data_IF_060316757029
#
_entry.id   IF_060316757029
#
_cell.length_a   1.000
_cell.length_b   1.000
_cell.length_c   1.000
_cell.angle_alpha   90.00
_cell.angle_beta   90.00
_cell.angle_gamma   90.00
#
_symmetry.space_group_name_H-M   'P 1'
#
loop_
_entity.id
_entity.type
_entity.pdbx_description
1 polymer ?
#
# COMPACT_ATOMS: atom_id res chain seq x y z
N UNK A 1 7.43 6.44 -20.29
CA UNK A 1 8.54 6.22 -19.58
C UNK A 1 9.55 7.33 -20.05
N UNK A 2 9.90 7.67 -21.13
CA UNK A 2 11.34 8.80 -21.06
C UNK A 2 10.16 10.42 -21.26
N UNK A 3 8.62 10.35 -21.26
CA UNK A 3 8.11 11.81 -20.71
C UNK A 3 8.19 12.11 -19.29
N UNK A 4 8.28 10.59 -18.51
CA UNK A 4 8.67 11.27 -17.03
C UNK A 4 9.80 11.44 -16.59
N UNK A 5 10.96 11.08 -16.95
CA UNK A 5 12.01 11.90 -17.03
C UNK A 5 12.67 12.91 -17.22
N UNK A 6 11.78 13.43 -18.42
CA UNK A 6 12.15 14.64 -18.65
C UNK A 6 11.69 16.02 -17.28
N UNK A 7 10.21 15.31 -17.28
CA UNK A 7 9.55 16.49 -16.75
C UNK A 7 9.84 16.02 -15.06
N UNK A 8 10.61 15.00 -14.57
CA UNK A 8 11.30 15.24 -13.32
C UNK A 8 12.72 16.07 -13.22
N UNK A 9 13.54 15.87 -14.41
CA UNK A 9 14.52 16.60 -14.61
C UNK A 9 13.68 18.25 -14.74
N UNK A 10 13.02 18.48 -15.51
CA UNK A 10 12.48 20.00 -15.69
C UNK A 10 12.33 20.69 -13.87
N UNK A 11 11.42 19.83 -12.92
CA UNK A 11 10.99 19.81 -11.93
C UNK A 11 12.53 20.26 -11.09
N UNK A 12 13.43 19.43 -10.95
CA UNK A 12 14.59 19.36 -10.45
C UNK A 12 15.36 20.62 -10.01
N UNK A 13 15.36 21.01 -11.34
CA UNK A 13 15.76 22.35 -12.08
C UNK A 13 15.48 23.54 -11.45
N UNK A 14 13.84 23.40 -11.41
CA UNK A 14 13.22 24.25 -11.16
C UNK A 14 13.46 24.68 -9.44
N UNK A 15 13.22 23.41 -8.86
CA UNK A 15 13.53 23.48 -7.07
C UNK A 15 14.80 23.41 -7.09
N UNK A 16 16.23 23.54 -7.78
CA UNK A 16 17.16 24.08 -7.41
C UNK A 16 17.75 25.67 -7.64
N UNK A 17 16.67 26.23 -8.82
CA UNK A 17 16.95 27.60 -8.92
C UNK A 17 16.04 28.34 -7.85
N UNK A 18 14.77 27.77 -7.95
CA UNK A 18 13.79 28.84 -7.42
C UNK A 18 13.68 28.31 -6.12
N UNK A 19 13.77 27.56 -5.78
CA UNK A 19 13.34 26.90 -4.42
C UNK A 19 12.17 25.86 -4.38
N UNK A 20 11.69 25.63 -3.37
CA UNK A 20 10.09 24.93 -3.29
C UNK A 20 9.31 26.20 -2.83
N UNK A 21 8.83 26.32 -4.04
CA UNK A 21 7.12 27.74 -3.92
C UNK A 21 6.01 27.07 -3.54
N UNK A 22 5.53 25.62 -3.52
CA UNK A 22 4.38 25.04 -3.54
C UNK A 22 5.04 24.23 -2.25
N UNK A 23 4.37 24.31 -1.08
CA UNK A 23 4.36 23.32 -0.18
C UNK A 23 4.06 21.65 -0.67
N UNK A 24 4.22 20.67 0.20
CA UNK A 24 3.66 19.60 -0.18
C UNK A 24 2.51 18.97 0.73
N UNK A 25 1.67 18.62 1.37
CA UNK A 25 0.56 18.28 2.04
C UNK A 25 1.43 16.97 2.78
N UNK A 26 1.15 17.07 3.95
CA UNK A 26 1.08 15.95 5.18
C UNK A 26 0.14 15.89 6.13
N UNK A 27 0.32 15.11 6.52
CA UNK A 27 -1.23 14.61 7.84
C UNK A 27 0.59 14.17 9.17
N UNK A 28 -0.69 14.59 10.52
CA UNK A 28 0.73 14.02 11.34
C UNK A 28 0.08 12.95 12.05
N UNK A 29 1.28 11.83 11.68
CA UNK A 29 0.38 10.51 12.25
C UNK A 29 1.04 10.32 13.97
N UNK A 30 1.51 11.13 14.50
CA UNK A 30 2.21 11.24 15.77
C UNK A 30 3.66 10.35 15.75
N UNK A 31 4.47 10.78 16.61
CA UNK A 31 5.68 10.50 17.02
C UNK A 31 6.71 10.85 16.12
N UNK A 32 6.47 12.34 15.54
CA UNK A 32 6.97 13.12 14.60
C UNK A 32 7.20 12.53 13.30
N UNK A 33 6.48 11.54 13.15
CA UNK A 33 5.90 10.94 11.86
C UNK A 33 4.90 11.76 11.00
N UNK A 34 5.07 11.74 9.44
CA UNK A 34 4.14 12.50 8.45
C UNK A 34 4.05 11.71 7.53
N UNK A 35 2.67 11.85 7.40
CA UNK A 35 1.94 11.17 5.91
C UNK A 35 1.53 11.88 4.63
N UNK A 36 2.09 11.86 3.59
CA UNK A 36 1.72 12.66 2.62
C UNK A 36 1.14 12.23 1.96
N UNK A 37 -0.34 14.01 2.10
CA UNK A 37 -1.10 13.76 1.01
C UNK A 37 -1.12 13.94 0.00
N UNK A 38 -0.49 15.38 -0.91
CA UNK A 38 -0.28 15.26 -1.83
C UNK A 38 1.50 15.63 -2.00
N UNK A 39 1.73 16.23 -3.34
CA UNK A 39 3.47 16.33 -3.61
C UNK A 39 4.09 15.15 -3.71
N UNK A 40 4.05 14.15 -3.90
CA UNK A 40 4.63 12.70 -4.40
C UNK A 40 5.77 13.48 -5.13
N UNK A 41 6.33 13.51 -6.31
CA UNK A 41 6.98 14.32 -7.23
C UNK A 41 7.98 15.41 -6.78
N UNK A 42 7.28 16.56 -5.71
CA UNK A 42 8.12 17.75 -5.68
C UNK A 42 8.97 17.15 -4.18
N UNK A 43 8.63 15.91 -3.61
CA UNK A 43 9.46 15.76 -2.53
C UNK A 43 10.37 14.67 -3.12
N UNK A 44 10.57 13.95 -4.16
CA UNK A 44 11.10 12.96 -4.88
C UNK A 44 12.32 14.05 -5.21
N UNK A 45 11.88 15.36 -5.83
CA UNK A 45 12.93 15.87 -6.33
C UNK A 45 13.72 16.21 -5.32
N UNK A 46 12.92 17.05 -4.47
CA UNK A 46 13.44 17.71 -3.27
C UNK A 46 14.76 16.87 -2.89
N UNK A 47 14.27 15.40 -2.66
CA UNK A 47 15.34 14.18 -2.08
C UNK A 47 16.64 14.05 -3.10
N UNK A 48 16.21 14.09 -4.30
CA UNK A 48 17.04 13.99 -5.44
C UNK A 48 18.07 15.07 -5.58
N UNK A 49 18.02 16.59 -5.17
CA UNK A 49 18.78 17.13 -5.33
C UNK A 49 19.05 17.72 -3.88
N UNK A 50 18.92 16.72 -2.49
CA UNK A 50 19.97 16.60 -1.41
C UNK A 50 19.09 17.96 -0.42
N UNK A 51 18.06 17.84 -0.28
CA UNK A 51 17.32 18.83 0.46
C UNK A 51 17.41 18.10 1.28
N UNK A 52 17.79 18.56 2.40
CA UNK A 52 17.57 18.31 4.36
C UNK A 52 15.98 18.70 4.58
N UNK A 53 15.01 19.79 4.48
CA UNK A 53 14.01 19.91 4.37
C UNK A 53 13.07 20.08 3.33
N UNK A 54 11.47 19.79 3.59
CA UNK A 54 10.29 20.45 2.70
C UNK A 54 9.31 21.05 3.52
N UNK A 55 9.42 22.38 2.74
CA UNK A 55 7.63 23.02 2.95
C UNK A 55 6.84 21.83 3.21
N UNK A 56 5.82 21.98 3.99
CA UNK A 56 5.28 21.25 4.29
C UNK A 56 3.60 22.32 4.87
N UNK A 57 2.44 21.70 4.68
CA UNK A 57 1.06 22.41 5.03
C UNK A 57 0.95 21.19 5.73
N UNK A 58 0.64 20.72 7.11
CA UNK A 58 0.59 20.00 8.09
C UNK A 58 -1.21 19.99 8.34
N UNK A 59 -1.65 18.96 8.07
CA UNK A 59 -3.16 18.65 8.36
C UNK A 59 -3.46 18.08 10.00
N UNK A 60 -4.22 18.59 10.36
CA UNK A 60 -4.66 18.30 12.00
C UNK A 60 -5.35 16.47 12.11
N UNK A 61 -5.01 15.81 12.71
CA UNK A 61 -5.71 14.66 12.65
C UNK A 61 -7.24 14.45 12.74
N UNK A 62 -7.76 15.73 13.22
CA UNK A 62 -9.27 15.72 12.75
C UNK A 62 -9.89 15.64 11.54
N UNK A 63 -8.78 15.92 10.25
CA UNK A 63 -9.22 15.76 9.24
C UNK A 63 -8.66 15.05 8.26
N UNK A 64 -8.15 14.00 8.87
CA UNK A 64 -7.14 12.64 8.76
C UNK A 64 -8.09 12.03 7.42
N UNK A 65 -8.99 11.70 7.93
CA UNK A 65 -10.07 10.60 6.67
C UNK A 65 -10.08 11.22 5.51
N UNK A 66 -10.33 12.43 5.38
CA UNK A 66 -10.20 13.47 3.93
C UNK A 66 -8.93 13.35 3.65
N UNK A 67 -7.86 13.67 4.26
CA UNK A 67 -6.56 13.37 4.00
C UNK A 67 -6.44 12.32 3.08
N UNK A 68 -6.69 11.09 3.55
CA UNK A 68 -6.58 9.49 3.38
C UNK A 68 -6.95 10.10 1.95
N UNK A 69 -8.51 10.53 1.91
CA UNK A 69 -9.54 9.89 0.96
C UNK A 69 -8.58 10.74 -0.40
N UNK A 70 -8.03 12.18 -0.13
CA UNK A 70 -7.40 12.67 -1.03
C UNK A 70 -6.20 12.30 -1.39
N UNK A 71 -5.07 11.56 -0.67
CA UNK A 71 -4.06 11.20 -1.12
C UNK A 71 -4.14 9.69 -1.76
N UNK A 72 -5.62 9.24 -1.84
CA UNK A 72 -5.48 7.92 -2.67
C UNK A 72 -6.78 8.31 -3.95
N UNK A 73 -7.17 9.32 -4.29
CA UNK A 73 -7.74 10.18 -5.11
C UNK A 73 -6.56 10.27 -5.84
N UNK A 74 -5.14 11.33 -5.35
CA UNK A 74 -4.15 11.74 -6.01
C UNK A 74 -3.71 10.32 -7.02
N UNK A 75 -3.16 8.96 -6.00
CA UNK A 75 -2.26 7.84 -6.22
C UNK A 75 -2.99 7.47 -7.04
N UNK A 76 -4.49 6.63 -7.51
CA UNK A 76 -5.40 6.19 -8.17
C UNK A 76 -5.32 6.70 -9.82
N UNK A 77 -5.59 7.96 -9.69
CA UNK A 77 -5.71 8.78 -11.25
C UNK A 77 -3.81 8.58 -11.74
N UNK A 78 -2.67 8.32 -11.07
CA UNK A 78 -1.41 8.83 -11.57
C UNK A 78 -0.25 7.36 -11.56
N UNK A 79 -0.96 6.14 -10.78
CA UNK A 79 -0.06 5.26 -10.94
C UNK A 79 -1.16 3.70 -10.19
N UNK A 80 -1.93 3.13 -11.10
CA UNK A 80 -2.75 2.33 -10.98
C UNK A 80 -2.61 0.98 -9.69
N UNK A 81 -2.74 1.32 -8.43
CA UNK A 81 -2.64 1.06 -7.27
C UNK A 81 -3.26 -0.40 -7.65
N UNK A 82 -2.03 -1.49 -7.13
CA UNK A 82 -2.89 -3.10 -6.91
C UNK A 82 -4.12 -3.33 -5.47
N UNK A 83 -4.61 -4.10 -6.06
CA UNK A 83 -5.46 -4.65 -4.67
C UNK A 83 -5.17 -4.61 -3.26
N UNK A 84 -3.94 -5.18 -2.94
CA UNK A 84 -3.14 -5.41 -2.35
C UNK A 84 -2.52 -3.77 -1.73
N UNK A 85 -2.28 -3.10 -2.53
CA UNK A 85 -1.68 -1.28 -2.00
C UNK A 85 -3.02 -0.64 -1.57
N UNK A 86 -4.40 -0.70 -1.90
CA UNK A 86 -5.41 -0.43 -1.47
C UNK A 86 -6.05 -1.14 -0.28
N UNK A 87 -5.73 -2.30 -0.04
CA UNK A 87 -6.08 -3.18 1.12
C UNK A 87 -4.89 -2.73 2.61
N UNK A 88 -3.72 -2.54 1.61
CA UNK A 88 -2.76 -1.80 2.97
C UNK A 88 -3.00 -0.20 3.30
N UNK A 89 -3.87 0.13 2.49
CA UNK A 89 -3.85 1.58 3.24
C UNK A 89 -5.20 1.42 4.45
N UNK A 90 -5.96 0.53 4.04
CA UNK A 90 -7.14 0.20 4.53
C UNK A 90 -6.85 -0.07 5.72
N UNK A 91 -5.88 -1.43 5.74
CA UNK A 91 -5.31 -1.39 7.02
C UNK A 91 -4.17 -0.77 7.86
N UNK A 92 -3.48 0.23 7.55
CA UNK A 92 -2.48 1.17 7.97
C UNK A 92 -3.65 2.13 8.16
N UNK A 93 -4.75 2.89 7.71
CA UNK A 93 -5.63 3.84 8.74
C UNK A 93 -6.21 3.65 9.16
N UNK A 94 -6.74 1.59 9.69
CA UNK A 94 -6.99 1.65 11.49
C UNK A 94 -6.21 1.28 12.38
N UNK A 95 -5.00 0.91 11.82
CA UNK A 95 -3.56 0.43 12.54
C UNK A 95 -3.19 2.28 13.12
N UNK A 96 -3.48 3.05 12.29
CA UNK A 96 -3.23 4.52 12.89
C UNK A 96 -4.04 5.26 13.72
N UNK A 97 -5.73 4.28 14.16
CA UNK A 97 -6.69 5.06 14.53
C UNK A 97 -7.38 6.11 13.75
N UNK A 98 -7.22 6.08 12.48
CA UNK A 98 -8.12 7.01 11.56
C UNK A 98 -9.31 6.68 11.27
N UNK A 99 -9.72 5.46 11.35
CA UNK A 99 -11.08 4.78 11.27
C UNK A 99 -11.21 3.78 12.24
N UNK A 100 -12.30 3.59 12.71
CA UNK A 100 -12.85 2.46 13.64
C UNK A 100 -12.81 0.75 13.19
N UNK A 101 -12.79 0.56 11.89
CA UNK A 101 -12.24 -0.51 11.34
C UNK A 101 -12.08 -0.85 9.97
N UNK A 102 -11.93 -1.68 9.51
CA UNK A 102 -11.57 -2.11 7.85
C UNK A 102 -12.85 -1.78 6.96
N UNK A 103 -14.15 -1.69 7.37
CA UNK A 103 -15.30 -1.80 7.01
C UNK A 103 -15.47 -0.06 6.70
N UNK A 104 -15.08 0.20 7.87
CA UNK A 104 -15.74 1.94 8.16
C UNK A 104 -14.59 2.55 6.64
N UNK A 105 -13.15 2.43 7.00
CA UNK A 105 -12.09 3.13 6.23
C UNK A 105 -12.63 2.53 4.94
N UNK A 106 -13.07 1.10 4.54
CA UNK A 106 -12.92 0.80 2.89
C UNK A 106 -14.19 1.83 2.54
N UNK A 107 -15.40 1.90 3.09
CA UNK A 107 -16.27 2.33 2.55
C UNK A 107 -16.02 4.08 2.60
N UNK A 108 -15.30 4.80 3.12
CA UNK A 108 -15.06 6.23 3.29
C UNK A 108 -13.85 6.70 1.88
N UNK A 109 -13.13 5.18 2.42
CA UNK A 109 -11.46 5.41 1.53
C UNK A 109 -11.78 5.14 0.20
N UNK A 110 -12.66 4.27 -0.46
CA UNK A 110 -13.11 4.06 -1.83
C UNK A 110 -14.24 4.68 -1.95
N UNK A 111 -15.11 5.29 -2.08
CA UNK A 111 -16.60 5.51 -2.17
C UNK A 111 -17.02 5.85 -3.25
N UNK A 112 -15.65 6.24 -4.29
CA UNK A 112 -15.64 7.17 -5.64
C UNK A 112 -15.68 5.44 -6.59
N UNK A 113 -15.05 4.39 -5.46
CA UNK A 113 -15.01 3.16 -6.54
C UNK A 113 -16.60 1.51 -6.53
N UNK A 114 -16.21 1.62 -7.62
CA UNK A 114 -17.49 0.44 -7.87
C UNK A 114 -17.49 -0.51 -6.93
N UNK A 115 -18.78 -0.99 -6.62
CA UNK A 115 -19.02 -2.05 -5.49
C UNK A 115 -18.59 -3.73 -5.59
N UNK A 116 -18.35 -3.85 -6.89
CA UNK A 116 -17.10 -4.98 -7.61
C UNK A 116 -15.42 -4.30 -6.78
N UNK A 117 -15.39 -3.27 -7.30
CA UNK A 117 -13.54 -2.74 -7.34
C UNK A 117 -13.61 -2.99 -5.56
N UNK A 118 -14.61 -2.30 -4.71
CA UNK A 118 -14.47 -2.47 -3.03
C UNK A 118 -14.12 -3.51 -2.70
N UNK A 119 -15.16 -4.60 -3.08
CA UNK A 119 -15.36 -6.40 -2.68
C UNK A 119 -14.07 -6.99 -3.16
N UNK A 120 -13.10 -6.41 -4.11
CA UNK A 120 -11.89 -6.86 -4.40
C UNK A 120 -11.06 -6.68 -3.26
N UNK A 121 -11.11 -5.04 -2.87
CA UNK A 121 -9.77 -4.29 -2.44
C UNK A 121 -10.47 -5.25 -0.68
N UNK A 122 -11.68 -5.53 -0.19
CA UNK A 122 -12.00 -6.04 0.41
C UNK A 122 -11.37 -7.64 0.96
N UNK A 123 -11.22 -8.26 -0.56
CA UNK A 123 -10.46 -9.78 0.16
C UNK A 123 -9.24 -9.81 0.06
N UNK A 124 -8.38 -8.83 -0.17
CA UNK A 124 -7.08 -8.40 -0.13
C UNK A 124 -6.72 -8.25 1.16
N UNK A 125 -7.84 -7.74 2.40
CA UNK A 125 -7.27 -6.81 3.73
C UNK A 125 -6.61 -7.96 4.65
N UNK A 126 -7.15 -9.60 4.61
CA UNK A 126 -6.72 -10.55 5.22
C UNK A 126 -5.30 -10.44 4.60
N UNK A 127 -4.82 -10.68 3.14
CA UNK A 127 -3.51 -10.51 2.97
C UNK A 127 -2.55 -9.62 3.14
N UNK A 128 -2.80 -8.60 3.52
CA UNK A 128 -2.22 -7.57 3.37
C UNK A 128 -2.14 -6.94 5.33
N UNK A 129 -2.95 -7.36 5.68
CA UNK A 129 -2.62 -7.30 7.22
C UNK A 129 -2.16 -8.97 8.08
N UNK A 130 -2.06 -9.96 7.44
CA UNK A 130 -1.61 -11.15 8.32
C UNK A 130 -0.41 -11.64 7.23
N UNK A 131 0.10 -10.75 5.96
CA UNK A 131 1.24 -11.22 5.15
C UNK A 131 2.10 -10.28 4.69
N UNK A 132 1.60 -9.15 4.64
CA UNK A 132 2.23 -8.02 4.40
C UNK A 132 3.59 -7.92 4.93
N UNK A 133 3.93 -8.25 6.40
CA UNK A 133 5.10 -8.10 6.66
C UNK A 133 6.55 -9.18 6.37
N UNK A 134 5.90 -10.23 5.57
CA UNK A 134 6.41 -11.34 5.19
C UNK A 134 6.74 -11.02 3.56
N UNK A 135 5.79 -10.46 2.38
CA UNK A 135 5.80 -10.32 1.13
C UNK A 135 6.58 -9.41 0.87
N UNK A 136 7.92 -9.73 -0.39
CA UNK A 136 8.92 -8.81 -0.61
C UNK A 136 8.07 -7.84 -1.88
N UNK A 137 7.62 -8.40 -3.06
CA UNK A 137 6.53 -8.08 -4.30
C UNK A 137 5.39 -8.27 -3.87
N UNK A 138 4.93 -7.78 -3.00
CA UNK A 138 3.29 -7.50 -2.81
C UNK A 138 2.52 -6.72 -3.95
N UNK A 139 2.82 -6.13 -4.76
CA UNK A 139 2.62 -5.21 -5.46
C UNK A 139 2.50 -5.80 -7.02
N UNK A 140 3.15 -6.89 -7.21
CA UNK A 140 3.32 -7.61 -8.57
C UNK A 140 1.97 -9.11 -8.30
N UNK A 141 1.47 -8.82 -6.96
CA UNK A 141 0.40 -9.95 -6.78
C UNK A 141 -0.78 -10.10 -8.26
N UNK A 142 -0.74 -11.06 -8.36
CA UNK A 142 -2.13 -10.55 -9.38
C UNK A 142 -3.27 -11.49 -8.62
N UNK A 143 -4.67 -10.95 -9.33
CA UNK A 143 -5.80 -10.85 -8.20
C UNK A 143 -6.50 -12.04 -7.64
N UNK A 144 -6.43 -13.30 -8.43
CA UNK A 144 -6.35 -14.82 -8.28
C UNK A 144 -5.33 -15.60 -7.40
N UNK A 145 -4.21 -15.20 -7.26
CA UNK A 145 -3.47 -15.14 -5.89
C UNK A 145 -3.75 -14.74 -4.75
N UNK A 146 -3.96 -13.53 -5.12
CA UNK A 146 -4.45 -12.85 -3.62
C UNK A 146 -6.04 -13.16 -3.21
N UNK A 147 -6.69 -13.58 -3.79
CA UNK A 147 -8.21 -14.30 -3.50
C UNK A 147 -8.03 -15.53 -3.34
N UNK A 148 -7.00 -16.17 -3.45
CA UNK A 148 -6.97 -17.76 -2.74
C UNK A 148 -6.21 -17.46 -1.49
N UNK A 149 -5.31 -16.60 -1.44
CA UNK A 149 -4.73 -16.73 -0.23
C UNK A 149 -5.69 -15.94 0.76
N UNK A 150 -6.35 -15.22 0.40
CA UNK A 150 -7.12 -14.43 1.41
C UNK A 150 -8.14 -15.43 1.77
N UNK A 151 -9.01 -16.61 1.10
CA UNK A 151 -9.76 -17.67 1.25
C UNK A 151 -8.86 -18.63 2.55
N UNK A 152 -8.10 -19.14 2.23
CA UNK A 152 -7.07 -19.93 2.66
C UNK A 152 -6.65 -19.16 4.54
N UNK A 153 -6.26 -17.96 4.78
CA UNK A 153 -5.82 -17.11 5.63
C UNK A 153 -7.12 -17.01 6.63
N UNK A 154 -8.42 -16.93 6.31
CA UNK A 154 -10.25 -16.86 7.03
C UNK A 154 -10.44 -18.26 7.48
N UNK A 155 -9.75 -19.42 6.67
CA UNK A 155 -10.30 -20.65 7.09
C UNK A 155 -9.23 -21.33 7.85
N UNK A 156 -8.32 -20.93 7.80
CA UNK A 156 -7.08 -21.33 8.69
C UNK A 156 -6.52 -20.54 9.22
N UNK A 157 -6.67 -20.50 10.51
CA UNK A 157 -5.92 -19.49 11.45
C UNK A 157 -4.23 -20.14 11.49
N UNK A 158 -3.72 -20.95 11.06
CA UNK A 158 -2.29 -21.62 11.50
C UNK A 158 -1.45 -21.02 9.56
N UNK A 159 -2.46 -20.64 8.77
CA UNK A 159 -2.18 -20.53 7.57
C UNK A 159 -1.28 -18.88 7.35
N UNK A 160 -0.94 -18.48 8.26
CA UNK A 160 -0.39 -17.14 7.80
C UNK A 160 1.05 -17.06 8.66
N UNK A 161 1.37 -17.97 9.47
CA UNK A 161 2.40 -18.16 10.31
C UNK A 161 3.58 -19.20 9.26
N UNK A 162 2.79 -20.36 8.73
CA UNK A 162 3.06 -21.20 7.89
C UNK A 162 3.62 -20.94 6.49
N UNK A 163 3.05 -19.89 6.00
CA UNK A 163 3.30 -19.04 4.93
C UNK A 163 4.85 -18.02 5.36
N UNK A 164 4.12 -17.42 6.17
CA UNK A 164 5.47 -16.01 6.42
C UNK A 164 7.19 -17.31 6.66
N UNK A 165 6.50 -18.30 7.47
CA UNK A 165 8.11 -19.03 7.45
C UNK A 165 8.25 -19.02 6.71
N UNK A 166 7.81 -20.04 5.48
CA UNK A 166 8.43 -20.62 4.29
C UNK A 166 8.72 -19.57 3.46
N UNK A 167 7.95 -18.34 3.61
CA UNK A 167 8.60 -17.01 2.64
C UNK A 167 10.17 -16.64 3.52
N UNK A 168 10.46 -17.02 4.60
CA UNK A 168 11.42 -16.12 5.53
C UNK A 168 12.46 -17.58 5.03
N UNK A 169 11.65 -18.76 4.56
CA UNK A 169 13.21 -19.81 4.41
C UNK A 169 13.81 -19.74 2.95
N UNK A 170 12.75 -19.27 2.16
CA UNK A 170 12.61 -19.66 1.07
C UNK A 170 13.53 -18.40 0.34
N UNK A 171 14.16 -16.92 1.05
CA UNK A 171 14.69 -16.21 0.80
C UNK A 171 14.46 -15.53 -0.41
N UNK A 172 13.56 -15.46 -1.04
CA UNK A 172 13.28 -15.00 -2.40
C UNK A 172 13.61 -13.84 -2.90
N UNK A 173 14.79 -13.78 -3.97
CA UNK A 173 15.20 -12.85 -4.48
C UNK A 173 14.45 -12.06 -5.61
N UNK A 174 13.55 -12.73 -6.19
CA UNK A 174 12.28 -11.95 -7.05
C UNK A 174 10.63 -12.50 -6.87
N UNK A 175 10.04 -11.60 -7.75
CA UNK A 175 8.90 -11.71 -7.49
C UNK A 175 8.23 -13.25 -8.32
N UNK A 176 9.28 -13.57 -8.94
CA UNK A 176 8.84 -15.48 -9.77
C UNK A 176 9.13 -16.27 -8.52
N UNK A 177 10.16 -16.20 -7.80
CA UNK A 177 10.02 -17.33 -6.52
C UNK A 177 9.62 -16.63 -5.47
N UNK A 178 9.34 -15.58 -5.29
CA UNK A 178 8.04 -15.43 -4.08
C UNK A 178 6.74 -16.20 -4.41
N UNK A 179 6.58 -15.93 -5.97
CA UNK A 179 5.11 -16.25 -6.47
C UNK A 179 5.22 -18.26 -6.39
N UNK A 180 6.31 -18.89 -6.91
CA UNK A 180 6.35 -20.33 -6.61
C UNK A 180 6.43 -20.24 -5.50
N UNK A 181 6.73 -20.07 -3.92
CA UNK A 181 6.52 -20.40 -3.07
C UNK A 181 5.03 -20.06 -2.28
N UNK A 182 4.55 -18.98 -2.42
CA UNK A 182 3.00 -18.88 -2.29
C UNK A 182 2.51 -20.13 -3.02
N UNK A 183 2.71 -20.45 -3.98
CA UNK A 183 1.90 -21.38 -5.16
C UNK A 183 2.13 -23.03 -4.23
N UNK A 184 3.43 -23.10 -3.57
CA UNK A 184 3.29 -24.15 -2.95
C UNK A 184 3.01 -24.58 -1.84
N UNK A 185 2.72 -23.18 -0.84
CA UNK A 185 2.32 -23.33 0.04
C UNK A 185 0.74 -23.41 -0.20
N UNK A 186 0.20 -22.83 -0.56
CA UNK A 186 -1.51 -22.65 -1.58
C UNK A 186 -1.83 -24.46 -1.57
N UNK A 187 -1.07 -25.00 -2.39
CA UNK A 187 -1.73 -26.32 -2.60
C UNK A 187 -1.27 -27.27 -1.59
N UNK A 188 -0.08 -26.93 -0.31
CA UNK A 188 0.58 -28.20 0.55
C UNK A 188 -1.30 -27.94 1.37
N UNK A 189 -1.16 -26.59 2.01
CA UNK A 189 -2.37 -25.91 2.64
C UNK A 189 -3.90 -26.49 2.47
N UNK A 190 -4.33 -26.10 0.94
CA UNK A 190 -5.34 -26.80 0.61
C UNK A 190 -5.98 -28.44 0.97
N UNK A 191 -4.42 -29.30 0.29
CA UNK A 191 -4.94 -30.62 0.98
C UNK A 191 -5.06 -31.20 2.26
N UNK A 192 -4.38 -30.04 3.31
CA UNK A 192 -4.59 -30.54 4.49
C UNK A 192 -6.56 -30.49 4.81
N UNK A 193 -7.18 -29.41 4.22
CA UNK A 193 -8.41 -29.45 4.59
C UNK A 193 -9.70 -30.24 3.88
N UNK A 194 -8.94 -31.45 3.34
CA UNK A 194 -9.80 -32.62 2.44
C UNK A 194 -9.66 -33.71 3.34
N UNK A 195 -9.26 -33.92 4.18
CA UNK A 195 -8.96 -34.84 5.22
C UNK A 195 -9.25 -35.29 6.83
N UNK A 196 -10.40 -34.30 7.12
CA UNK A 196 -11.05 -34.32 8.27
C UNK A 196 -12.84 -34.23 8.37
#
# INVERSE_FOLDING_TARGET
VVVDDEEMAALRNSLQTRGQQTPIEVVDLGDGRFGLISGWRRLQALRAIGSESAKAIITAPREAPDAYVAMIEENEIRVGLSYFERARIVVKAVEAGVFESDKKALQTLFQSASRAKRSKIKSFIPVASQLGHALKFPTQMGERMGLQLSKLLLSDSSASGQIAAALIDASCGDFEAEQQTLNRCLKRLAVSDTGG
#
